data_IF_015708148613
#
_entry.id   IF_015708148613
#
_cell.length_a   1.000
_cell.length_b   1.000
_cell.length_c   1.000
_cell.angle_alpha   90.00
_cell.angle_beta   90.00
_cell.angle_gamma   90.00
#
_symmetry.space_group_name_H-M   'P 1'
#
loop_
_entity.id
_entity.type
_entity.pdbx_description
1 polymer ?
#
# COMPACT_ATOMS: atom_id res chain seq x y z
N UNK A 1 40.12 -18.35 25.41
CA UNK A 1 38.45 -17.80 25.12
C UNK A 1 38.74 -16.82 24.25
N UNK A 2 38.21 -16.73 23.05
CA UNK A 2 38.10 -15.96 21.69
C UNK A 2 36.41 -15.45 22.40
N UNK A 3 36.56 -14.06 22.88
CA UNK A 3 35.27 -12.81 22.30
C UNK A 3 35.05 -13.24 21.17
N UNK A 4 34.79 -13.41 20.41
CA UNK A 4 33.99 -12.98 18.82
C UNK A 4 32.91 -11.85 18.99
N UNK A 5 33.41 -10.94 18.79
CA UNK A 5 32.60 -9.82 19.18
C UNK A 5 31.94 -9.79 17.69
N UNK A 6 30.29 -10.05 17.54
CA UNK A 6 29.94 -10.05 16.85
C UNK A 6 29.11 -8.59 16.38
N UNK A 7 30.23 -8.15 15.84
CA UNK A 7 29.33 -6.95 15.25
C UNK A 7 27.86 -6.75 14.24
N UNK A 8 27.00 -6.34 14.83
CA UNK A 8 25.54 -6.61 13.95
C UNK A 8 26.09 -5.24 13.38
N UNK A 9 26.20 -5.95 12.12
CA UNK A 9 26.18 -4.95 10.98
C UNK A 9 24.68 -4.00 11.00
N UNK A 10 24.65 -2.72 11.21
CA UNK A 10 24.01 -2.10 10.63
C UNK A 10 23.21 -1.95 9.07
N UNK A 11 22.00 -1.96 9.30
CA UNK A 11 20.96 -2.05 7.80
C UNK A 11 21.90 -1.60 6.84
N UNK A 12 22.44 -2.17 5.83
CA UNK A 12 23.24 -1.20 4.67
C UNK A 12 22.26 -0.43 3.55
N UNK A 13 20.76 -1.41 3.50
CA UNK A 13 19.96 -0.37 2.99
C UNK A 13 18.86 -0.67 3.83
N UNK A 14 18.47 0.84 3.82
CA UNK A 14 17.25 1.57 4.46
C UNK A 14 15.96 1.42 3.66
N UNK A 15 14.90 1.86 4.59
CA UNK A 15 13.47 2.01 3.84
C UNK A 15 12.65 1.91 4.88
N UNK A 16 11.26 2.02 4.21
CA UNK A 16 10.02 2.27 5.32
C UNK A 16 9.37 2.65 4.12
N UNK A 17 8.04 3.29 5.15
CA UNK A 17 6.68 3.41 4.04
C UNK A 17 5.23 3.04 4.64
N UNK A 18 4.55 1.93 3.66
CA UNK A 18 3.44 1.21 4.06
C UNK A 18 3.31 0.64 5.46
N UNK A 19 1.82 0.54 6.18
CA UNK A 19 1.99 0.00 7.37
C UNK A 19 1.42 -1.42 6.90
N UNK A 20 0.48 -1.86 6.17
CA UNK A 20 -0.47 -2.83 5.65
C UNK A 20 0.84 -3.46 5.47
N UNK A 21 1.88 -3.78 4.61
CA UNK A 21 2.45 -4.95 4.63
C UNK A 21 3.35 -5.04 5.23
N UNK A 22 3.79 -3.99 6.55
CA UNK A 22 5.06 -3.82 7.59
C UNK A 22 5.59 -5.05 7.68
N UNK A 23 5.00 -5.85 8.00
CA UNK A 23 5.12 -7.70 8.79
C UNK A 23 5.54 -8.20 7.34
N UNK A 24 4.99 -8.05 6.56
CA UNK A 24 5.54 -9.18 5.45
C UNK A 24 7.16 -8.72 5.07
N UNK A 25 7.19 -7.23 4.82
CA UNK A 25 8.54 -6.61 4.47
C UNK A 25 9.56 -7.28 5.65
N UNK A 26 9.03 -7.17 7.00
CA UNK A 26 10.53 -6.84 8.27
C UNK A 26 9.09 -6.94 9.50
N UNK A 27 9.86 -8.00 10.29
CA UNK A 27 9.51 -8.28 11.75
C UNK A 27 8.50 -9.59 12.01
N UNK A 28 8.67 -10.39 10.81
CA UNK A 28 8.16 -11.53 10.99
C UNK A 28 8.76 -12.32 10.95
N UNK A 29 8.76 -13.98 10.96
CA UNK A 29 9.80 -14.84 10.89
C UNK A 29 9.93 -15.48 9.18
N UNK A 30 8.94 -14.95 8.86
CA UNK A 30 8.90 -14.89 7.17
C UNK A 30 8.89 -13.79 6.34
N UNK A 31 8.52 -12.82 6.90
CA UNK A 31 9.44 -11.50 6.04
C UNK A 31 10.41 -11.59 5.27
N UNK A 32 9.73 -10.86 4.01
CA UNK A 32 10.45 -11.20 2.58
C UNK A 32 11.77 -10.16 2.33
N UNK A 33 12.41 -9.32 3.48
CA UNK A 33 13.09 -8.47 3.18
C UNK A 33 14.49 -9.13 3.73
N UNK A 34 16.09 -8.92 3.51
CA UNK A 34 16.96 -9.55 3.57
C UNK A 34 17.32 -9.28 4.92
N UNK A 35 18.11 -9.92 5.55
CA UNK A 35 18.50 -9.04 7.31
C UNK A 35 19.36 -7.98 6.95
N UNK A 36 20.06 -7.44 5.96
CA UNK A 36 20.46 -6.29 5.83
C UNK A 36 19.71 -5.20 5.32
N UNK A 37 18.65 -4.91 5.23
CA UNK A 37 17.83 -4.39 4.81
C UNK A 37 16.95 -4.02 6.34
N UNK A 38 16.36 -2.75 6.36
CA UNK A 38 15.62 -2.05 7.27
C UNK A 38 14.41 -1.69 7.09
N UNK A 39 13.13 -1.46 7.09
CA UNK A 39 11.49 -1.20 7.64
C UNK A 39 11.08 -0.64 8.31
N UNK A 40 10.79 1.02 8.30
CA UNK A 40 10.22 1.62 9.35
C UNK A 40 8.13 1.94 8.80
N UNK A 41 7.62 1.21 9.34
CA UNK A 41 6.36 1.04 8.70
C UNK A 41 6.00 3.10 9.41
N UNK A 42 6.22 3.74 8.59
CA UNK A 42 4.95 5.21 9.01
C UNK A 42 4.59 5.58 8.34
N UNK A 43 4.11 4.59 7.18
CA UNK A 43 2.37 5.03 6.43
C UNK A 43 3.04 5.49 4.90
N UNK A 44 2.29 5.14 3.74
CA UNK A 44 2.47 5.45 2.39
C UNK A 44 2.87 6.83 2.71
N UNK A 45 2.34 7.78 3.07
CA UNK A 45 2.38 9.36 2.82
C UNK A 45 3.49 9.57 2.92
N UNK A 46 4.25 9.45 4.34
CA UNK A 46 5.72 9.46 4.91
C UNK A 46 6.24 8.87 3.88
N UNK A 47 6.58 7.72 3.88
CA UNK A 47 6.98 7.25 2.83
C UNK A 47 7.52 7.60 1.79
N UNK A 48 6.75 8.13 1.08
CA UNK A 48 6.59 8.84 0.05
C UNK A 48 7.53 10.22 -0.02
N UNK A 49 7.14 10.75 0.62
CA UNK A 49 8.23 12.29 0.96
C UNK A 49 9.43 11.89 1.63
N UNK A 50 9.55 11.03 2.26
CA UNK A 50 10.98 10.41 2.36
C UNK A 50 11.91 9.85 1.73
N UNK A 51 11.50 9.07 0.74
CA UNK A 51 12.68 8.93 -0.36
C UNK A 51 12.54 9.55 -1.12
N UNK A 52 11.35 10.85 -2.01
CA UNK A 52 11.29 11.45 -2.76
C UNK A 52 12.74 12.69 -2.74
N UNK A 53 12.24 13.30 -1.17
CA UNK A 53 13.35 13.93 -0.67
C UNK A 53 14.63 13.57 -0.32
N UNK A 54 14.68 12.30 -0.36
CA UNK A 54 15.86 11.56 0.78
C UNK A 54 15.78 12.33 2.14
N UNK A 55 15.03 11.87 2.93
CA UNK A 55 15.22 12.52 4.12
C UNK A 55 14.80 10.99 4.85
N UNK A 56 16.19 10.33 5.64
CA UNK A 56 16.10 9.54 6.35
C UNK A 56 15.11 9.99 8.25
N UNK A 57 15.14 11.69 8.25
CA UNK A 57 14.61 11.37 9.38
C UNK A 57 13.05 11.51 9.49
N UNK A 58 12.31 11.29 8.62
CA UNK A 58 11.03 11.21 8.24
C UNK A 58 10.69 9.58 8.57
N UNK A 59 12.03 8.70 8.61
CA UNK A 59 11.70 7.28 8.73
C UNK A 59 12.05 6.68 10.32
N UNK A 60 12.37 8.22 11.02
CA UNK A 60 12.95 7.74 12.34
C UNK A 60 14.61 7.11 12.27
N UNK A 61 15.26 7.97 11.35
CA UNK A 61 17.12 7.88 11.26
C UNK A 61 17.59 9.76 11.34
N UNK A 62 18.65 9.20 11.95
CA UNK A 62 19.36 10.20 12.27
C UNK A 62 20.19 10.95 11.45
N UNK A 63 20.56 9.59 10.26
CA UNK A 63 21.10 9.92 8.58
C UNK A 63 20.69 8.92 8.13
N UNK A 64 22.22 9.12 7.43
CA UNK A 64 22.24 8.12 6.14
C UNK A 64 20.74 8.45 4.26
N UNK A 65 20.31 7.39 3.84
CA UNK A 65 19.82 7.45 2.93
C UNK A 65 18.60 6.72 2.61
N UNK A 66 17.63 7.35 2.34
CA UNK A 66 16.43 6.34 1.97
C UNK A 66 16.33 6.08 0.47
N UNK A 67 16.59 4.24 0.73
CA UNK A 67 16.81 3.54 -0.41
C UNK A 67 15.90 3.26 -1.25
N UNK A 68 14.67 2.46 -0.63
CA UNK A 68 13.57 2.62 -1.08
C UNK A 68 12.67 2.42 -0.31
N UNK A 69 11.41 2.50 -0.83
CA UNK A 69 9.64 2.57 0.16
C UNK A 69 9.27 1.68 -0.24
N UNK A 70 8.20 1.19 0.50
CA UNK A 70 6.81 0.19 0.45
C UNK A 70 5.76 1.47 0.20
N UNK A 71 4.60 1.28 -0.48
CA UNK A 71 3.49 2.47 -0.55
C UNK A 71 2.77 1.47 -1.06
N UNK A 72 1.14 1.65 -0.74
CA UNK A 72 0.06 1.18 -1.01
C UNK A 72 -0.99 2.13 -1.57
N UNK A 73 -0.05 3.53 -1.70
CA UNK A 73 -0.31 4.91 -2.50
C UNK A 73 0.34 4.69 -3.68
N UNK A 74 0.08 5.76 -4.91
CA UNK A 74 0.63 5.78 -5.83
C UNK A 74 1.47 6.89 -5.84
N UNK A 75 3.05 7.29 -6.66
CA UNK A 75 3.13 8.59 -6.83
C UNK A 75 2.41 8.73 -7.88
N UNK A 76 1.74 10.43 -7.67
CA UNK A 76 0.92 11.42 -8.35
C UNK A 76 1.70 11.58 -9.03
N UNK A 77 0.96 12.58 -10.32
CA UNK A 77 2.10 13.16 -11.87
C UNK A 77 2.43 14.47 -10.90
N UNK A 78 2.02 15.15 -9.65
CA UNK A 78 3.07 16.54 -9.34
C UNK A 78 4.10 15.29 -8.79
N UNK A 79 3.55 14.66 -8.02
CA UNK A 79 5.06 13.70 -6.98
C UNK A 79 6.04 13.50 -7.91
N UNK A 80 5.89 12.78 -9.16
CA UNK A 80 6.72 12.27 -10.70
C UNK A 80 7.35 13.64 -10.69
N UNK A 81 6.43 14.60 -11.39
CA UNK A 81 7.02 15.90 -11.59
C UNK A 81 8.21 16.36 -10.65
N UNK A 82 7.30 16.78 -9.41
CA UNK A 82 8.55 17.47 -8.52
C UNK A 82 9.89 16.62 -8.45
N UNK A 83 9.50 15.10 -7.87
CA UNK A 83 11.00 14.62 -8.15
C UNK A 83 11.76 14.83 -9.86
N UNK A 84 11.08 14.81 -10.68
CA UNK A 84 12.07 14.85 -11.92
C UNK A 84 12.57 15.69 -11.91
N UNK A 85 11.83 17.50 -11.46
CA UNK A 85 12.74 18.67 -11.52
C UNK A 85 13.61 18.95 -10.53
N UNK A 86 13.78 18.11 -9.17
CA UNK A 86 14.59 18.38 -8.41
C UNK A 86 15.46 17.59 -7.86
N UNK A 87 14.88 16.50 -8.07
CA UNK A 87 16.06 15.15 -7.58
C UNK A 87 16.42 14.13 -8.77
N UNK A 88 15.86 14.53 -9.80
CA UNK A 88 16.51 13.45 -10.94
C UNK A 88 18.02 13.50 -11.71
N UNK A 89 18.52 14.68 -11.34
CA UNK A 89 19.79 15.33 -11.88
C UNK A 89 20.65 14.33 -11.04
N UNK A 90 20.92 14.79 -9.61
CA UNK A 90 21.39 13.68 -8.60
C UNK A 90 21.34 12.38 -8.56
N UNK A 91 20.10 12.18 -8.39
CA UNK A 91 19.82 10.54 -8.25
C UNK A 91 19.23 9.86 -8.93
N UNK A 92 19.37 10.44 -10.56
CA UNK A 92 18.64 9.40 -11.26
C UNK A 92 17.62 8.85 -11.37
N UNK A 93 16.70 8.63 -12.29
CA UNK A 93 15.75 8.08 -11.83
C UNK A 93 14.94 7.56 -10.78
N UNK A 94 13.54 7.05 -10.92
CA UNK A 94 13.05 6.56 -10.05
C UNK A 94 11.98 5.06 -10.77
N UNK A 95 11.96 4.46 -9.86
CA UNK A 95 11.48 3.10 -10.30
C UNK A 95 10.87 3.04 -9.25
N UNK A 96 8.98 2.67 -10.19
CA UNK A 96 8.08 2.10 -8.78
C UNK A 96 7.07 1.35 -9.54
N UNK A 97 7.35 -0.01 -8.79
CA UNK A 97 6.57 -1.22 -9.17
C UNK A 97 5.49 -1.73 -8.58
N UNK A 98 4.26 -3.06 -8.74
CA UNK A 98 3.75 -3.70 -7.67
C UNK A 98 4.90 -4.79 -7.06
N UNK A 99 4.63 -4.87 -5.91
CA UNK A 99 5.27 -5.93 -5.20
C UNK A 99 4.48 -7.02 -5.14
N UNK A 100 2.89 -6.96 -4.68
CA UNK A 100 2.19 -7.97 -4.65
C UNK A 100 0.31 -6.97 -4.40
N UNK A 101 -0.32 -8.04 -4.54
CA UNK A 101 -1.66 -7.62 -4.67
C UNK A 101 -2.20 -7.27 -3.25
N UNK A 102 -3.53 -6.54 -2.98
CA UNK A 102 -3.98 -6.30 -1.45
C UNK A 102 -5.33 -5.80 -1.96
N UNK A 103 -5.93 -5.24 -0.38
CA UNK A 103 -7.11 -5.39 -0.37
C UNK A 103 -7.36 -4.37 0.62
N UNK A 104 -8.44 -3.28 0.73
CA UNK A 104 -8.99 -2.99 1.64
C UNK A 104 -9.93 -3.79 2.57
N UNK A 105 -9.92 -4.19 3.91
CA UNK A 105 -11.07 -4.72 4.68
C UNK A 105 -11.89 -4.00 5.29
N UNK A 106 -13.36 -4.10 5.41
CA UNK A 106 -14.30 -3.61 6.34
C UNK A 106 -14.46 -4.01 7.35
N UNK A 107 -13.62 -3.83 8.52
CA UNK A 107 -13.90 -4.60 9.92
C UNK A 107 -15.05 -3.40 10.54
N UNK A 108 -15.99 -3.97 11.51
CA UNK A 108 -17.21 -3.63 12.09
C UNK A 108 -17.62 -4.22 13.69
N UNK A 109 -17.90 -3.50 14.33
CA UNK A 109 -18.30 -3.79 15.65
C UNK A 109 -20.10 -3.75 15.94
N UNK A 110 -20.89 -4.66 15.61
CA UNK A 110 -22.21 -4.61 15.74
C UNK A 110 -22.81 -5.99 16.29
N UNK A 111 -22.96 -6.02 17.56
CA UNK A 111 -23.27 -7.12 18.47
C UNK A 111 -24.57 -8.34 17.93
N UNK A 112 -25.59 -7.66 17.72
CA UNK A 112 -27.00 -7.83 16.81
C UNK A 112 -26.67 -8.37 15.48
N UNK A 113 -25.54 -8.27 14.73
CA UNK A 113 -25.22 -8.73 13.31
C UNK A 113 -24.11 -9.20 13.16
N UNK A 114 -24.13 -10.57 12.67
CA UNK A 114 -22.69 -11.33 12.35
C UNK A 114 -22.78 -11.76 10.80
N UNK A 115 -23.31 -11.22 10.02
CA UNK A 115 -23.19 -11.40 8.35
C UNK A 115 -23.60 -10.22 7.84
N UNK A 116 -22.77 -9.16 7.77
CA UNK A 116 -22.83 -8.03 7.61
C UNK A 116 -22.31 -7.91 6.30
N UNK A 117 -23.42 -7.44 4.77
CA UNK A 117 -23.05 -6.77 3.71
C UNK A 117 -23.24 -6.11 3.55
N UNK A 118 -22.61 -5.06 3.19
CA UNK A 118 -22.99 -3.70 2.36
C UNK A 118 -22.56 -3.50 1.17
N UNK A 119 -23.18 -2.76 0.30
CA UNK A 119 -23.27 -2.11 -0.92
C UNK A 119 -22.17 -1.36 -1.30
N UNK A 120 -21.75 -1.08 -1.99
CA UNK A 120 -20.71 0.25 -2.47
C UNK A 120 -21.43 1.68 -1.90
N UNK A 121 -22.69 1.22 -2.55
CA UNK A 121 -23.47 2.98 -2.10
C UNK A 121 -23.95 3.34 -0.73
N UNK A 122 -23.94 2.18 0.54
CA UNK A 122 -23.88 2.06 1.54
C UNK A 122 -22.79 2.39 2.56
N UNK A 123 -22.10 1.71 1.96
CA UNK A 123 -20.15 1.99 2.32
C UNK A 123 -19.97 3.98 2.12
N UNK A 124 -20.44 4.42 0.90
CA UNK A 124 -20.40 5.65 0.28
C UNK A 124 -21.27 6.64 1.66
N UNK A 125 -22.16 6.20 1.92
CA UNK A 125 -23.58 6.65 2.89
C UNK A 125 -22.85 6.16 4.62
N UNK A 126 -21.99 5.40 4.73
CA UNK A 126 -21.52 5.81 6.24
C UNK A 126 -20.38 5.99 6.10
N UNK A 127 -19.98 6.19 5.43
CA UNK A 127 -17.94 7.13 5.31
C UNK A 127 -18.33 8.26 5.33
N UNK A 128 -19.32 9.00 4.38
CA UNK A 128 -19.64 10.34 4.01
C UNK A 128 -20.59 10.99 5.03
N UNK A 129 -20.72 10.20 6.14
CA UNK A 129 -21.83 10.65 7.31
C UNK A 129 -23.45 11.20 6.96
N UNK A 130 -23.66 10.29 5.86
CA UNK A 130 -24.55 10.97 4.85
C UNK A 130 -26.26 9.95 5.56
N UNK A 131 -25.17 8.79 6.43
CA UNK A 131 -26.03 7.96 7.36
C UNK A 131 -25.33 8.35 8.25
N UNK A 132 -25.88 8.35 9.37
CA UNK A 132 -25.49 8.50 10.80
C UNK A 132 -25.84 7.10 12.20
N UNK A 133 -26.88 6.86 11.58
CA UNK A 133 -26.92 5.39 12.60
C UNK A 133 -26.94 3.82 11.90
N UNK A 134 -27.04 3.11 12.42
CA UNK A 134 -27.09 1.69 11.41
C UNK A 134 -28.69 1.06 11.27
N UNK A 135 -29.96 2.00 11.90
CA UNK A 135 -30.49 1.34 11.20
C UNK A 135 -31.11 2.09 9.95
N UNK A 136 -30.56 3.63 10.08
CA UNK A 136 -30.52 4.61 8.59
C UNK A 136 -29.92 3.69 7.42
N UNK A 137 -28.91 3.54 7.87
CA UNK A 137 -28.26 2.48 6.74
C UNK A 137 -28.76 0.89 6.27
N UNK A 138 -28.84 0.45 7.22
CA UNK A 138 -29.71 -0.96 6.77
C UNK A 138 -31.37 -0.77 6.40
N UNK A 139 -31.89 0.04 6.80
CA UNK A 139 -33.51 0.01 6.82
C UNK A 139 -33.80 -0.38 7.84
N UNK A 140 -34.01 -0.27 8.98
CA UNK A 140 -34.62 -0.80 10.40
C UNK A 140 -34.33 0.58 10.94
N UNK A 141 -35.30 1.34 11.39
CA UNK A 141 -35.83 2.54 11.81
C UNK A 141 -35.75 2.45 13.12
N UNK A 142 -35.71 1.10 13.76
CA UNK A 142 -36.01 1.11 15.05
C UNK A 142 -34.57 1.10 15.84
N UNK A 143 -33.77 0.64 15.03
CA UNK A 143 -32.02 0.50 15.20
C UNK A 143 -31.58 2.01 15.16
N UNK A 144 -31.71 2.51 16.83
CA UNK A 144 -30.80 3.81 16.79
C UNK A 144 -29.29 3.89 16.99
N UNK A 145 -28.49 3.01 17.11
CA UNK A 145 -27.45 2.78 17.17
C UNK A 145 -26.65 3.71 16.12
N UNK A 146 -25.59 4.51 16.36
CA UNK A 146 -24.98 5.96 15.96
C UNK A 146 -24.19 4.48 14.99
N UNK A 147 -22.98 5.38 13.83
CA UNK A 147 -22.35 4.84 13.24
C UNK A 147 -21.02 5.65 13.86
N UNK A 148 -20.16 4.72 14.14
CA UNK A 148 -18.81 5.64 14.54
C UNK A 148 -17.54 4.72 13.95
N UNK A 149 -17.55 6.35 12.84
CA UNK A 149 -16.06 5.70 11.64
C UNK A 149 -15.09 5.52 12.57
N UNK A 150 -14.07 4.36 12.02
CA UNK A 150 -12.87 4.34 12.61
C UNK A 150 -11.61 4.92 11.40
N UNK A 151 -10.92 5.87 11.03
CA UNK A 151 -10.26 5.97 10.12
C UNK A 151 -8.95 6.33 10.26
N UNK A 152 -7.78 6.34 9.36
CA UNK A 152 -6.45 6.13 9.76
C UNK A 152 -6.74 8.09 9.52
N UNK A 153 -5.35 8.63 10.03
CA UNK A 153 -4.60 10.02 10.34
C UNK A 153 -3.38 9.64 9.24
N UNK A 154 -3.46 11.12 8.73
CA UNK A 154 -2.57 11.12 7.63
C UNK A 154 -2.66 10.60 6.41
N UNK A 155 -1.42 10.45 5.98
CA UNK A 155 -1.14 9.74 4.34
C UNK A 155 -1.16 8.23 4.52
N UNK A 156 -2.47 7.73 4.39
CA UNK A 156 -3.20 6.19 4.08
C UNK A 156 -2.80 5.24 2.89
N UNK A 157 -2.02 4.74 2.35
CA UNK A 157 -2.36 3.70 1.23
C UNK A 157 -3.77 3.14 1.27
N UNK A 158 -4.44 2.84 2.64
CA UNK A 158 -5.75 2.02 2.55
C UNK A 158 -6.91 2.81 2.44
N UNK A 159 -6.46 4.12 2.82
CA UNK A 159 -7.22 5.38 2.48
C UNK A 159 -7.62 5.37 1.37
N UNK A 160 -6.41 5.66 0.60
CA UNK A 160 -6.00 5.69 -1.02
C UNK A 160 -7.09 4.95 -1.65
N UNK A 161 -7.30 3.43 -1.22
CA UNK A 161 -7.91 2.56 -2.18
C UNK A 161 -9.43 2.57 -1.77
N UNK A 162 -9.29 2.70 -0.83
CA UNK A 162 -11.03 3.38 -0.20
C UNK A 162 -11.47 3.93 -0.94
N UNK A 163 -11.08 4.95 -0.65
CA UNK A 163 -11.60 6.51 -1.48
C UNK A 163 -11.41 6.75 -2.94
N UNK A 164 -10.94 6.24 -3.78
CA UNK A 164 -10.74 5.71 -5.40
C UNK A 164 -12.22 4.50 -5.32
N UNK A 165 -12.57 3.84 -4.82
CA UNK A 165 -13.39 3.38 -4.70
C UNK A 165 -14.45 3.77 -4.35
N UNK A 166 -14.94 4.57 -3.42
CA UNK A 166 -15.76 5.41 -3.25
C UNK A 166 -16.04 6.68 -3.71
N UNK A 167 -15.11 7.33 -4.60
CA UNK A 167 -15.18 8.02 -5.91
C UNK A 167 -15.46 7.62 -7.13
N UNK A 168 -15.38 6.40 -7.11
CA UNK A 168 -16.02 5.54 -8.47
C UNK A 168 -17.46 5.90 -8.21
N UNK A 169 -18.11 5.61 -6.96
CA UNK A 169 -19.60 5.26 -6.54
C UNK A 169 -20.03 6.30 -6.09
N UNK A 170 -19.53 7.93 -6.14
CA UNK A 170 -20.18 8.64 -5.40
C UNK A 170 -19.18 10.12 -5.61
N UNK A 171 -18.59 10.37 -6.39
CA UNK A 171 -17.97 11.54 -6.93
C UNK A 171 -17.92 12.92 -6.43
N UNK A 172 -19.32 13.38 -5.82
CA UNK A 172 -19.92 14.61 -5.23
C UNK A 172 -19.67 14.44 -3.62
N UNK A 173 -19.31 13.10 -3.71
CA UNK A 173 -19.38 12.92 -1.71
C UNK A 173 -17.83 12.58 -1.25
N UNK A 174 -17.06 12.08 -2.24
CA UNK A 174 -15.82 11.47 -2.26
C UNK A 174 -14.77 11.75 -3.48
N UNK A 175 -13.34 12.51 -2.74
CA UNK A 175 -12.29 12.23 -3.86
C UNK A 175 -11.66 11.18 -3.76
N UNK A 176 -10.72 11.08 -4.83
CA UNK A 176 -9.15 10.07 -4.39
C UNK A 176 -8.28 10.71 -3.56
N UNK A 177 -8.05 10.08 -2.46
CA UNK A 177 -7.00 10.51 -1.59
C UNK A 177 -6.61 10.60 -0.64
N UNK A 178 -5.39 9.80 -0.30
CA UNK A 178 -4.62 9.44 0.76
C UNK A 178 -4.88 9.41 2.25
N UNK A 179 -5.07 11.02 2.51
CA UNK A 179 -5.82 11.83 3.54
C UNK A 179 -7.05 11.42 3.73
N UNK A 180 -7.95 10.80 4.42
CA UNK A 180 -9.21 10.65 4.78
C UNK A 180 -10.08 11.70 5.01
N UNK A 181 -9.52 13.01 5.56
CA UNK A 181 -10.46 14.45 5.68
C UNK A 181 -10.71 15.23 4.39
N UNK A 182 -9.30 14.72 3.45
CA UNK A 182 -9.38 16.14 2.40
C UNK A 182 -9.73 15.13 1.38
N UNK A 183 -10.29 13.46 1.59
CA UNK A 183 -11.11 12.56 0.48
C UNK A 183 -12.91 13.22 0.49
N UNK A 184 -13.09 12.87 1.70
CA UNK A 184 -14.14 13.43 1.95
C UNK A 184 -14.66 14.90 1.15
N UNK A 185 -15.81 14.97 1.06
CA UNK A 185 -15.92 16.73 -0.10
C UNK A 185 -17.17 17.10 0.82
N UNK A 186 -16.96 18.57 1.14
CA UNK A 186 -16.01 19.13 0.73
C UNK A 186 -15.20 19.03 1.32
N UNK A 187 -13.84 19.34 0.98
CA UNK A 187 -12.58 18.38 2.04
C UNK A 187 -12.59 19.60 2.87
N UNK A 188 -11.71 18.93 4.12
CA UNK A 188 -11.85 19.35 5.50
C UNK A 188 -12.82 19.88 5.93
N UNK A 189 -13.98 19.60 5.96
CA UNK A 189 -15.50 19.40 6.66
C UNK A 189 -15.31 19.02 7.87
N UNK A 190 -16.31 19.71 8.65
CA UNK A 190 -15.77 19.79 9.99
C UNK A 190 -16.62 17.41 9.88
N UNK A 191 -15.91 16.54 10.68
CA UNK A 191 -16.44 14.93 11.13
C UNK A 191 -17.09 15.18 12.55
N UNK A 192 -18.25 13.90 12.25
CA UNK A 192 -18.87 13.61 13.39
C UNK A 192 -17.74 13.20 14.68
N UNK A 193 -18.44 13.69 15.96
CA UNK A 193 -17.71 14.38 17.12
C UNK A 193 -17.42 12.95 17.35
N UNK A 194 -18.37 11.64 17.23
CA UNK A 194 -18.02 10.42 17.55
C UNK A 194 -17.13 9.38 16.34
N UNK A 195 -16.74 10.09 15.59
CA UNK A 195 -15.57 9.49 14.43
C UNK A 195 -14.16 9.66 14.71
N UNK A 196 -13.38 8.53 15.15
CA UNK A 196 -12.27 8.46 15.59
C UNK A 196 -10.97 8.64 14.57
N UNK A 197 -10.33 9.14 14.91
CA UNK A 197 -8.86 8.89 14.17
C UNK A 197 -7.91 8.59 14.63
N UNK A 198 -7.54 7.18 14.04
CA UNK A 198 -6.08 6.19 14.37
C UNK A 198 -4.62 6.40 13.36
N UNK A 199 -3.43 6.60 14.42
CA UNK A 199 -2.31 6.54 13.98
C UNK A 199 -2.48 5.59 12.80
N UNK A 200 -1.46 5.81 11.53
CA UNK A 200 -1.32 4.28 10.34
C UNK A 200 -1.07 3.23 10.90
N UNK A 201 0.14 3.28 11.89
CA UNK A 201 0.55 2.01 12.36
C UNK A 201 -0.58 1.42 13.34
N UNK A 202 -1.39 1.97 14.09
CA UNK A 202 -2.08 1.54 14.76
C UNK A 202 -3.46 0.65 14.05
N UNK A 203 -4.04 -0.19 14.73
CA UNK A 203 -4.50 -0.93 14.12
C UNK A 203 -5.92 -0.40 14.41
N UNK A 204 -6.60 0.04 12.88
CA UNK A 204 -8.18 0.19 12.86
C UNK A 204 -8.84 -0.75 13.31
N UNK A 205 -8.88 -2.53 13.06
CA UNK A 205 -9.22 -3.35 13.93
C UNK A 205 -9.64 -3.17 15.47
N UNK A 206 -8.31 -2.92 16.42
CA UNK A 206 -8.24 -2.53 17.52
C UNK A 206 -9.34 -1.48 18.14
N UNK A 207 -9.53 -0.82 17.49
CA UNK A 207 -10.56 0.40 17.56
C UNK A 207 -11.86 0.25 17.58
N UNK A 208 -12.05 -0.67 16.30
CA UNK A 208 -13.18 -0.89 15.96
C UNK A 208 -13.97 -1.99 17.16
N UNK A 209 -12.81 -3.16 17.87
CA UNK A 209 -13.17 -4.11 18.22
C UNK A 209 -13.94 -3.14 19.67
N UNK A 210 -13.47 -2.26 20.19
CA UNK A 210 -13.66 -1.90 21.47
C UNK A 210 -14.80 -0.70 21.46
N UNK A 211 -15.33 -0.60 20.79
CA UNK A 211 -16.40 0.08 20.55
C UNK A 211 -18.01 -0.13 19.76
N UNK A 212 -19.37 -0.86 20.43
CA UNK A 212 -20.53 -1.32 19.52
C UNK A 212 -20.54 0.17 18.79
N UNK A 213 -21.51 -0.40 17.78
CA UNK A 213 -21.06 0.38 16.56
C UNK A 213 -20.25 1.23 15.49
N UNK A 214 -19.21 0.80 15.65
CA UNK A 214 -17.52 1.07 15.17
C UNK A 214 -17.74 0.30 13.90
N UNK A 215 -17.50 1.30 12.68
CA UNK A 215 -16.46 0.67 11.54
C UNK A 215 -15.82 1.09 10.79
N UNK A 216 -14.72 0.53 10.32
CA UNK A 216 -13.48 1.31 9.83
C UNK A 216 -12.80 0.55 8.55
N UNK A 217 -11.80 0.87 8.54
CA UNK A 217 -10.94 0.18 6.99
C UNK A 217 -9.91 -0.11 7.26
N UNK A 218 -8.82 -1.37 7.15
CA UNK A 218 -8.22 -1.37 7.00
C UNK A 218 -6.95 -2.41 5.92
N UNK A 219 -5.99 -2.86 6.06
CA UNK A 219 -5.14 -4.23 5.22
C UNK A 219 -5.59 -5.11 5.48
N UNK A 220 -5.46 -6.27 4.58
CA UNK A 220 -5.58 -7.34 4.89
C UNK A 220 -4.81 -8.06 5.88
N UNK A 221 -3.71 -8.14 6.35
CA UNK A 221 -2.55 -8.75 7.12
C UNK A 221 -3.40 -8.81 8.76
N UNK A 222 -3.43 -10.01 9.25
CA UNK A 222 -3.57 -10.20 10.74
C UNK A 222 -5.10 -10.21 10.90
N UNK A 223 -5.89 -10.36 9.62
CA UNK A 223 -7.47 -10.30 10.08
C UNK A 223 -7.60 -11.50 9.56
N UNK A 224 -8.61 -12.39 10.16
CA UNK A 224 -9.74 -13.45 9.06
C UNK A 224 -10.39 -13.26 8.00
N UNK A 225 -10.01 -12.63 6.82
CA UNK A 225 -11.03 -12.77 5.60
C UNK A 225 -11.81 -12.96 5.64
N UNK A 226 -12.18 -14.00 5.96
CA UNK A 226 -13.23 -15.42 5.73
C UNK A 226 -14.52 -15.15 7.10
N UNK A 227 -14.05 -14.35 8.06
CA UNK A 227 -14.92 -14.26 9.01
C UNK A 227 -15.86 -13.15 9.01
N UNK A 228 -16.92 -13.10 8.40
CA UNK A 228 -18.07 -11.92 7.91
C UNK A 228 -18.65 -11.85 9.93
N UNK A 229 -18.74 -12.22 10.94
CA UNK A 229 -19.03 -11.69 11.90
C UNK A 229 -18.03 -10.67 12.77
N UNK A 230 -16.91 -9.98 11.61
CA UNK A 230 -16.17 -8.90 11.67
C UNK A 230 -15.57 -7.68 10.56
N UNK A 231 -15.31 -8.64 9.21
CA UNK A 231 -15.66 -8.22 8.15
C UNK A 231 -16.24 -8.14 7.20
N UNK A 232 -17.47 -6.87 7.06
CA UNK A 232 -17.86 -6.72 5.98
C UNK A 232 -18.06 -7.55 4.82
N UNK A 233 -18.91 -8.02 3.92
CA UNK A 233 -18.91 -8.33 2.71
C UNK A 233 -18.92 -7.12 2.31
N UNK A 234 -18.51 -7.14 0.72
CA UNK A 234 -18.65 -5.43 -0.11
C UNK A 234 -19.20 -6.22 -1.31
N UNK A 235 -20.62 -6.06 -1.61
CA UNK A 235 -21.12 -6.14 -2.83
C UNK A 235 -21.79 -7.61 -2.97
N UNK A 236 -21.72 -8.74 -1.66
CA UNK A 236 -21.69 -9.81 -1.49
C UNK A 236 -20.33 -10.45 -1.28
N UNK A 237 -19.62 -9.97 -1.39
CA UNK A 237 -18.13 -10.74 -1.17
C UNK A 237 -17.35 -10.30 -0.40
N UNK A 238 -16.43 -11.43 0.86
CA UNK A 238 -16.02 -11.10 1.53
C UNK A 238 -14.20 -11.21 0.70
N UNK A 239 -13.34 -10.36 1.31
CA UNK A 239 -12.02 -10.34 0.57
C UNK A 239 -10.94 -11.17 0.79
N UNK A 240 -11.50 -12.62 0.30
CA UNK A 240 -11.03 -13.90 0.59
C UNK A 240 -9.53 -14.06 -1.03
N UNK A 241 -8.96 -14.24 -0.69
CA UNK A 241 -7.82 -14.88 -1.72
C UNK A 241 -8.42 -15.35 -2.50
N UNK A 242 -9.22 -16.11 -2.88
CA UNK A 242 -10.18 -16.42 -4.38
C UNK A 242 -10.81 -14.80 -4.82
N UNK A 243 -11.31 -13.93 -4.43
CA UNK A 243 -12.17 -12.91 -4.90
C UNK A 243 -11.19 -12.04 -4.89
N UNK A 244 -9.58 -11.54 -4.39
CA UNK A 244 -8.98 -10.63 -4.69
C UNK A 244 -7.95 -10.98 -5.67
N UNK A 245 -7.89 -12.51 -6.20
CA UNK A 245 -6.85 -12.40 -7.20
C UNK A 245 -8.36 -12.74 -8.30
N UNK A 246 -9.17 -12.79 -8.13
CA UNK A 246 -10.26 -12.29 -9.18
C UNK A 246 -10.12 -10.85 -9.89
N UNK A 247 -10.15 -10.32 -8.98
CA UNK A 247 -9.69 -8.74 -9.10
C UNK A 247 -8.59 -8.40 -9.55
N UNK A 248 -7.65 -8.95 -9.07
CA UNK A 248 -6.47 -8.16 -9.69
C UNK A 248 -5.85 -8.57 -11.17
N UNK A 249 -6.70 -9.77 -11.24
CA UNK A 249 -5.62 -10.30 -12.80
C UNK A 249 -5.80 -9.83 -13.76
N UNK A 250 -6.77 -8.55 -13.90
CA UNK A 250 -7.51 -7.73 -15.11
C UNK A 250 -6.59 -7.13 -16.03
N UNK A 251 -5.83 -6.92 -15.00
CA UNK A 251 -4.62 -5.53 -15.85
C UNK A 251 -3.40 -6.33 -16.33
N UNK A 252 -2.78 -5.98 -17.62
CA UNK A 252 -1.00 -6.54 -17.57
C UNK A 252 -0.22 -5.62 -17.42
N UNK A 253 0.74 -5.75 -17.43
CA UNK A 253 2.41 -5.00 -17.58
C UNK A 253 2.62 -4.02 -18.50
N UNK A 254 3.33 -2.99 -18.62
CA UNK A 254 3.92 -2.43 -19.87
C UNK A 254 4.08 -3.11 -20.96
N UNK A 255 3.01 -2.84 -22.21
CA UNK A 255 3.90 -4.17 -23.33
C UNK A 255 4.91 -3.10 -24.43
N UNK A 256 4.60 -1.46 -23.94
CA UNK A 256 5.75 -0.64 -25.08
C UNK A 256 6.76 -0.09 -24.58
N UNK A 257 8.03 0.65 -24.97
CA UNK A 257 9.04 0.79 -24.34
C UNK A 257 8.91 2.11 -23.92
N UNK A 258 7.98 3.17 -24.35
CA UNK A 258 7.15 4.17 -24.15
C UNK A 258 6.92 3.97 -22.63
N UNK A 259 5.80 3.17 -22.55
CA UNK A 259 5.51 2.73 -21.44
C UNK A 259 5.81 2.30 -19.98
N UNK A 260 7.10 1.39 -20.97
CA UNK A 260 8.13 0.72 -19.44
C UNK A 260 8.74 1.97 -18.78
N UNK A 261 9.27 3.08 -20.13
CA UNK A 261 10.39 4.05 -19.26
C UNK A 261 9.31 4.77 -18.61
N UNK A 262 8.34 5.09 -18.57
CA UNK A 262 6.99 5.81 -17.69
C UNK A 262 6.95 4.86 -16.01
N UNK A 263 7.14 5.66 -14.94
CA UNK A 263 6.67 4.99 -13.65
C UNK A 263 5.29 5.25 -13.63
N UNK A 264 4.56 6.13 -13.84
CA UNK A 264 3.00 6.10 -13.75
C UNK A 264 2.40 4.71 -14.28
N UNK A 265 3.12 3.75 -15.89
CA UNK A 265 2.33 2.66 -15.69
C UNK A 265 2.53 1.08 -15.46
N UNK A 266 3.58 0.79 -14.55
CA UNK A 266 4.28 0.34 -13.95
C UNK A 266 2.82 0.14 -12.67
N UNK A 267 2.52 0.91 -12.22
CA UNK A 267 1.21 0.89 -11.46
C UNK A 267 0.00 0.25 -11.61
N UNK A 268 -0.99 -0.55 -11.85
CA UNK A 268 -2.09 -0.96 -12.32
C UNK A 268 -3.37 -0.17 -10.92
N UNK A 269 -4.35 0.53 -11.92
CA UNK A 269 -5.18 0.84 -11.02
C UNK A 269 -6.44 0.62 -11.02
N UNK A 270 -6.90 0.01 -9.89
CA UNK A 270 -8.56 -0.80 -10.03
C UNK A 270 -9.46 0.21 -9.47
N UNK A 271 -10.42 0.98 -10.50
CA UNK A 271 -11.32 1.79 -9.78
C UNK A 271 -12.76 1.28 -9.14
N UNK A 272 -12.73 0.01 -9.74
CA UNK A 272 -14.06 -0.80 -9.27
C UNK A 272 -13.77 -2.00 -10.32
N UNK A 273 -12.70 -2.84 -9.94
CA UNK A 273 -13.47 -4.09 -11.24
C UNK A 273 -14.55 -5.07 -10.76
N UNK A 274 -15.01 -5.41 -11.98
CA UNK A 274 -16.02 -5.93 -12.89
C UNK A 274 -16.18 -7.13 -11.57
N UNK A 275 -15.24 -7.68 -11.34
CA UNK A 275 -15.49 -9.00 -10.93
C UNK A 275 -14.56 -9.31 -9.77
N UNK A 276 -14.77 -10.31 -8.37
CA UNK A 276 -13.77 -10.22 -7.45
C UNK A 276 -14.26 -9.08 -6.43
N UNK A 277 -13.71 -9.14 -5.50
CA UNK A 277 -13.62 -8.05 -3.94
C UNK A 277 -13.57 -6.58 -5.10
N UNK A 278 -14.65 -6.26 -4.10
CA UNK A 278 -14.63 -4.54 -4.72
C UNK A 278 -13.03 -3.36 -5.06
N UNK A 279 -12.58 -3.60 -3.49
CA UNK A 279 -11.79 -2.52 -2.67
C UNK A 279 -10.44 -3.47 -3.07
N UNK A 280 -9.75 -3.45 -4.34
CA UNK A 280 -8.24 -3.84 -4.08
C UNK A 280 -7.28 -2.77 -4.82
N UNK A 281 -6.14 -3.55 -4.88
CA UNK A 281 -4.92 -2.14 -5.02
C UNK A 281 -3.76 -3.49 -4.69
N UNK A 282 -2.66 -2.75 -5.53
CA UNK A 282 -1.37 -3.34 -5.20
C UNK A 282 -0.92 -2.69 -3.44
N UNK A 283 0.42 -3.14 -3.09
CA UNK A 283 1.26 -2.87 -2.47
C UNK A 283 2.46 -2.78 -3.22
N UNK A 284 2.85 -1.13 -3.41
CA UNK A 284 4.21 -0.74 -4.48
C UNK A 284 5.46 -0.60 -3.66
N UNK A 285 6.59 -1.17 -4.24
CA UNK A 285 8.22 -1.37 -4.25
C UNK A 285 8.53 0.14 -5.38
N UNK A 286 8.71 1.04 -4.25
CA UNK A 286 9.47 2.64 -5.24
C UNK A 286 11.19 2.82 -4.63
N UNK A 287 11.73 2.35 -5.99
CA UNK A 287 13.49 2.66 -5.28
C UNK A 287 13.97 3.45 -6.54
N UNK A 288 15.46 3.76 -6.27
CA UNK A 288 16.17 4.55 -7.32
C UNK A 288 16.97 3.82 -8.54
N UNK A 289 16.35 4.14 -9.67
CA UNK A 289 17.46 3.42 -10.88
C UNK A 289 19.13 3.42 -10.35
N UNK A 290 19.70 3.95 -10.33
CA UNK A 290 20.79 4.77 -9.17
C UNK A 290 21.38 4.95 -8.02
N UNK A 291 22.46 4.21 -8.29
CA UNK A 291 22.92 4.02 -6.37
C UNK A 291 24.41 4.37 -6.59
N UNK A 292 25.16 5.32 -5.34
CA UNK A 292 26.41 5.20 -5.37
C UNK A 292 26.97 4.48 -4.86
N UNK A 293 26.80 3.59 -3.65
CA UNK A 293 27.10 2.72 -3.07
C UNK A 293 26.63 1.03 -3.99
N UNK A 294 27.93 0.90 -4.70
CA UNK A 294 27.56 -1.00 -5.69
C UNK A 294 27.05 -1.77 -4.60
N UNK A 295 27.23 -1.99 -3.09
CA UNK A 295 26.77 -2.76 -2.68
C UNK A 295 25.61 -2.71 -2.37
N UNK A 296 24.64 -1.78 -2.21
CA UNK A 296 23.48 -1.07 -2.12
C UNK A 296 22.47 -1.72 -3.80
N UNK A 297 23.24 -1.50 -4.20
CA UNK A 297 22.84 -1.81 -5.71
C UNK A 297 22.23 -3.39 -6.10
N UNK A 298 23.63 -3.71 -5.40
CA UNK A 298 23.49 -5.20 -5.35
C UNK A 298 22.98 -6.10 -4.82
N UNK A 299 22.45 -5.47 -3.22
CA UNK A 299 21.57 -6.06 -2.21
C UNK A 299 20.03 -6.09 -2.79
N UNK A 300 19.89 -4.60 -3.43
CA UNK A 300 18.43 -4.67 -4.04
C UNK A 300 18.36 -5.56 -5.35
N UNK A 301 18.65 -5.70 -6.10
CA UNK A 301 18.96 -6.25 -7.43
C UNK A 301 18.88 -7.99 -7.01
N UNK A 302 19.66 -8.16 -5.94
CA UNK A 302 19.14 -9.58 -5.47
C UNK A 302 18.15 -9.37 -4.78
N UNK A 303 17.50 -8.62 -3.68
CA UNK A 303 16.05 -9.05 -3.17
C UNK A 303 15.60 -8.88 -4.21
N UNK A 304 15.47 -8.17 -5.51
CA UNK A 304 14.34 -8.17 -6.47
C UNK A 304 13.99 -9.60 -7.38
N UNK A 305 15.45 -10.19 -7.92
CA UNK A 305 15.89 -11.20 -8.23
C UNK A 305 14.80 -12.43 -7.41
N UNK A 306 15.11 -12.42 -6.39
CA UNK A 306 14.73 -13.54 -5.27
C UNK A 306 12.79 -13.48 -5.22
N UNK A 307 12.32 -12.10 -5.45
CA UNK A 307 10.81 -11.95 -5.34
C UNK A 307 10.34 -12.12 -6.55
N UNK A 308 11.17 -11.49 -7.77
CA UNK A 308 10.38 -11.22 -9.48
C UNK A 308 10.56 -12.50 -10.41
N UNK A 309 11.83 -13.43 -9.99
CA UNK A 309 12.63 -14.43 -10.29
C UNK A 309 12.05 -15.85 -10.55
N UNK A 310 11.23 -15.86 -9.61
CA UNK A 310 10.44 -17.01 -8.61
C UNK A 310 9.05 -16.87 -8.08
N UNK A 311 9.47 -17.85 -7.15
CA UNK A 311 7.85 -18.27 -6.79
C UNK A 311 8.70 -18.30 -5.09
N UNK A 312 9.50 -18.12 -4.38
CA UNK A 312 10.39 -18.48 -3.32
C UNK A 312 9.67 -17.07 -2.61
N UNK A 313 9.05 -16.06 -2.54
CA UNK A 313 8.22 -15.67 -1.79
C UNK A 313 6.89 -15.39 -1.67
N UNK A 314 6.45 -16.44 -2.58
CA UNK A 314 4.38 -16.17 -2.86
C UNK A 314 4.07 -17.15 -1.61
N UNK A 315 4.48 -17.70 -0.71
CA UNK A 315 4.22 -18.51 0.03
C UNK A 315 3.96 -17.39 1.32
N UNK A 316 5.23 -16.66 1.51
CA UNK A 316 5.19 -15.60 2.92
C UNK A 316 3.70 -14.01 2.57
N UNK A 317 3.95 -13.88 0.86
CA UNK A 317 2.71 -13.34 0.50
C UNK A 317 1.21 -13.34 1.29
N UNK A 318 1.27 -14.70 0.64
CA UNK A 318 0.17 -15.37 0.36
C UNK A 318 -0.05 -15.47 2.05
N UNK A 319 0.77 -15.63 3.22
CA UNK A 319 0.36 -16.09 4.66
C UNK A 319 -0.25 -14.70 5.35
N UNK A 320 0.86 -13.66 4.76
CA UNK A 320 0.14 -12.26 5.13
C UNK A 320 -1.01 -11.48 4.36
N UNK A 321 -1.54 -12.60 3.77
CA UNK A 321 -2.92 -11.97 3.17
C UNK A 321 -2.62 -11.29 2.18
N UNK A 322 -1.55 -11.00 1.25
CA UNK A 322 -1.44 -10.62 0.26
C UNK A 322 -1.42 -11.20 -1.40
N UNK A 323 -1.91 -11.34 -2.09
CA UNK A 323 -1.91 -11.86 -3.70
C UNK A 323 -0.49 -11.64 -4.44
N UNK A 324 0.06 -12.62 -4.88
CA UNK A 324 1.11 -12.83 -5.48
C UNK A 324 0.98 -12.53 -6.68
N UNK A 325 2.16 -12.07 -7.31
CA UNK A 325 2.03 -11.20 -8.44
C UNK A 325 1.47 -12.48 -9.62
N UNK A 326 1.24 -12.25 -10.58
CA UNK A 326 1.31 -13.78 -11.64
C UNK A 326 2.58 -13.25 -12.68
N UNK A 327 3.00 -14.62 -13.52
CA UNK A 327 4.04 -14.70 -13.80
C UNK A 327 4.32 -13.56 -14.91
N UNK A 328 3.40 -12.98 -15.85
CA UNK A 328 3.48 -11.65 -16.69
C UNK A 328 3.89 -10.51 -16.00
N UNK A 329 3.36 -10.17 -14.97
CA UNK A 329 4.36 -8.70 -14.23
C UNK A 329 5.56 -9.75 -13.45
N UNK A 330 6.11 -10.50 -13.25
CA UNK A 330 7.10 -10.70 -12.64
C UNK A 330 7.71 -10.53 -13.64
N UNK A 331 7.75 -11.67 -14.69
CA UNK A 331 8.59 -11.33 -15.90
C UNK A 331 9.29 -10.14 -16.52
N UNK A 332 8.40 -9.33 -17.08
CA UNK A 332 8.22 -8.02 -16.77
C UNK A 332 8.82 -7.32 -16.37
N UNK A 333 8.77 -7.21 -15.19
CA UNK A 333 9.37 -6.61 -13.97
C UNK A 333 11.19 -6.80 -14.17
N UNK A 334 11.55 -8.21 -14.35
CA UNK A 334 12.33 -8.94 -14.62
C UNK A 334 13.44 -8.24 -15.59
N UNK A 335 12.77 -8.75 -16.42
CA UNK A 335 13.12 -7.96 -17.56
C UNK A 335 13.83 -6.41 -18.13
N UNK A 336 12.67 -5.59 -17.53
CA UNK A 336 13.04 -4.43 -17.48
C UNK A 336 13.99 -3.81 -16.71
N UNK A 337 13.82 -4.16 -15.34
CA UNK A 337 14.75 -3.52 -14.25
C UNK A 337 15.53 -4.37 -13.56
N UNK A 338 15.93 -5.29 -13.92
CA UNK A 338 16.84 -5.99 -13.25
C UNK A 338 17.80 -6.98 -14.38
N UNK A 339 17.46 -7.36 -15.22
CA UNK A 339 18.07 -8.80 -15.84
C UNK A 339 18.27 -8.10 -17.66
N UNK A 340 17.14 -7.37 -17.97
CA UNK A 340 17.34 -6.34 -19.40
C UNK A 340 18.31 -5.36 -19.24
N UNK A 341 19.26 -5.27 -20.60
CA UNK A 341 19.95 -4.15 -21.16
C UNK A 341 19.51 -3.06 -22.11
N UNK A 342 18.18 -3.69 -23.29
CA UNK A 342 17.77 -3.40 -23.89
C UNK A 342 17.67 -1.57 -24.36
N UNK A 343 16.61 -1.42 -23.15
CA UNK A 343 15.81 -0.47 -22.94
C UNK A 343 16.72 0.63 -21.51
N UNK A 344 17.96 0.41 -21.09
CA UNK A 344 18.55 1.47 -20.51
C UNK A 344 17.75 1.34 -18.83
N UNK A 345 17.04 0.55 -18.26
CA UNK A 345 16.03 0.35 -16.86
C UNK A 345 16.58 -0.10 -15.92
N UNK A 346 17.75 -1.22 -16.16
CA UNK A 346 17.97 -1.50 -15.51
C UNK A 346 18.71 -1.03 -14.64
N UNK A 347 18.71 -0.85 -12.90
CA UNK A 347 19.54 -1.12 -11.39
C UNK A 347 20.91 -0.64 -12.44
N UNK A 348 21.58 0.41 -12.01
CA UNK A 348 22.92 0.52 -11.91
C UNK A 348 23.31 0.89 -13.45
N UNK A 349 22.41 0.95 -14.65
CA UNK A 349 22.59 0.99 -15.66
C UNK A 349 23.73 1.98 -15.79
N UNK A 350 25.31 2.18 -16.81
CA UNK A 350 25.79 2.73 -16.83
C UNK A 350 25.79 4.36 -17.41
N UNK A 351 25.35 4.12 -18.89
CA UNK A 351 24.50 4.79 -19.51
C UNK A 351 23.50 5.74 -19.10
N UNK A 352 22.58 5.50 -17.71
CA UNK A 352 22.02 6.10 -17.23
C UNK A 352 22.53 7.03 -15.94
N UNK A 353 22.91 5.90 -15.09
CA UNK A 353 23.82 6.24 -13.87
C UNK A 353 25.22 7.01 -13.63
N UNK A 354 25.63 7.24 -15.37
CA UNK A 354 26.76 8.28 -15.17
C UNK A 354 26.91 9.35 -14.11
N UNK A 355 27.78 9.41 -12.99
CA UNK A 355 27.37 10.70 -12.30
C UNK A 355 26.68 10.61 -11.13
N UNK A 356 25.47 10.00 -11.37
CA UNK A 356 24.53 10.14 -10.75
C UNK A 356 23.85 9.02 -9.61
N UNK A 357 23.42 9.48 -8.76
CA UNK A 357 23.17 8.20 -8.28
C UNK A 357 22.72 8.16 -6.41
N UNK A 358 21.36 7.76 -5.54
CA UNK A 358 21.18 7.66 -4.24
C UNK A 358 22.87 7.40 -3.45
N UNK A 359 22.91 8.05 -2.38
CA UNK A 359 24.35 7.96 -1.82
C UNK A 359 24.26 6.48 -1.09
#
# INVERSE_FOLDING_TARGET
TLLTSHTTLGATVTGGGASMPAKLYKGSADSILPINFSYAASGSGIGKTAFLMNNPMLLGATTGTVHYIGSDSILSSSELSAYSTNYRGAYGPLIQIPLAGTAVTIPYKKPDITDLNLTSAQLCDAFSGAKVTWGQLLGNPADRTPIRIVYQRGGSGATELLTRHLNSVCPTRFATNSIFTNARLPAGGALPSNWVAVQPYESVRNAVDNVSGSIGYEGPDGVDLSDNSKIARVNGLLPTLANRVIAVRSVAPPGVAADRADPSKWIPVFVNPNAGYSIVGYTNFVFGQCYKDATVAADLRAFLTQHYGGTTTNRAVADHRFVPLVASWKSAIMSAFITGTSENLAINNPSVCNGKGRP
#
